data_IF_236180280073
#
_entry.id   IF_236180280073
#
_cell.length_a   1.000
_cell.length_b   1.000
_cell.length_c   1.000
_cell.angle_alpha   90.00
_cell.angle_beta   90.00
_cell.angle_gamma   90.00
#
_symmetry.space_group_name_H-M   'P 1'
#
loop_
_entity.id
_entity.type
_entity.pdbx_description
1 polymer ?
#
# COMPACT_ATOMS: atom_id res chain seq x y z
N UNK A 1 17.41 -7.32 20.54
CA UNK A 1 16.30 -6.16 20.51
C UNK A 1 15.14 -7.34 19.47
N UNK A 2 13.64 -6.97 19.76
CA UNK A 2 12.90 -7.75 18.98
C UNK A 2 11.95 -6.57 17.88
N UNK A 3 11.73 -6.71 16.76
CA UNK A 3 10.89 -5.88 16.12
C UNK A 3 9.69 -6.42 15.40
N UNK A 4 8.50 -5.98 15.80
CA UNK A 4 7.42 -6.95 15.58
C UNK A 4 7.05 -6.47 14.30
N UNK A 5 7.08 -7.31 12.80
CA UNK A 5 5.89 -6.79 11.35
C UNK A 5 7.21 -6.06 10.84
N UNK A 6 7.43 -6.71 9.32
CA UNK A 6 7.96 -6.30 7.82
C UNK A 6 7.52 -5.61 7.28
N UNK A 7 6.38 -4.95 7.84
CA UNK A 7 6.08 -3.62 7.20
C UNK A 7 7.33 -2.63 7.02
N UNK A 8 7.00 -1.70 5.94
CA UNK A 8 8.06 -0.65 5.81
C UNK A 8 8.69 0.18 7.05
N UNK A 9 7.54 0.06 7.99
CA UNK A 9 8.33 0.66 9.65
C UNK A 9 8.98 0.17 10.28
N UNK A 10 8.67 -1.38 10.08
CA UNK A 10 9.41 -2.15 11.41
C UNK A 10 10.95 -2.35 10.27
N UNK A 11 10.91 -2.49 9.08
CA UNK A 11 12.01 -2.71 8.14
C UNK A 11 12.64 -1.82 8.41
N UNK A 12 12.57 -0.12 8.29
CA UNK A 12 13.22 0.89 8.81
C UNK A 12 13.78 1.38 10.32
N UNK A 13 12.80 0.73 11.24
CA UNK A 13 12.95 0.23 12.65
C UNK A 13 14.32 -0.49 12.75
N UNK A 14 14.37 -1.68 12.13
CA UNK A 14 15.37 -2.49 12.16
C UNK A 14 16.61 -2.08 11.81
N UNK A 15 16.68 -1.80 10.96
CA UNK A 15 17.95 -1.45 10.09
C UNK A 15 18.82 -0.32 11.03
N UNK A 16 17.65 0.63 11.45
CA UNK A 16 18.01 1.83 12.28
C UNK A 16 18.85 1.61 13.68
N UNK A 17 18.13 -0.04 14.24
CA UNK A 17 18.63 -0.20 15.68
C UNK A 17 19.64 -0.99 14.94
N UNK A 18 19.71 -2.06 14.25
CA UNK A 18 21.22 -2.82 13.53
C UNK A 18 22.23 -1.91 13.35
N UNK A 19 22.44 -0.56 12.57
CA UNK A 19 22.76 0.06 12.38
C UNK A 19 23.78 1.56 13.61
N UNK A 20 22.80 1.14 14.44
CA UNK A 20 23.15 1.89 16.08
C UNK A 20 24.11 0.39 16.96
N UNK A 21 24.17 -0.25 16.31
CA UNK A 21 24.71 -1.66 16.98
C UNK A 21 24.18 -2.36 18.29
N UNK A 22 23.14 -2.71 18.30
CA UNK A 22 22.07 -3.42 19.06
C UNK A 22 21.96 -4.58 17.97
N UNK A 23 21.96 -5.79 18.67
CA UNK A 23 21.54 -6.78 18.49
C UNK A 23 19.98 -6.97 18.24
N UNK A 24 19.16 -7.13 16.72
CA UNK A 24 18.08 -7.29 16.31
C UNK A 24 17.50 -8.27 15.56
N UNK A 25 16.66 -8.80 15.66
CA UNK A 25 15.93 -9.97 15.11
C UNK A 25 14.40 -9.23 14.66
N UNK A 26 13.91 -9.54 13.67
CA UNK A 26 12.58 -8.67 12.75
C UNK A 26 11.54 -10.13 12.76
N UNK A 27 10.37 -10.11 13.59
CA UNK A 27 9.82 -11.35 13.29
C UNK A 27 8.46 -10.84 12.64
N UNK A 28 7.92 -11.68 11.69
CA UNK A 28 7.38 -11.41 10.49
C UNK A 28 5.96 -12.72 10.43
N UNK A 29 4.62 -12.16 10.57
CA UNK A 29 3.81 -13.55 10.29
C UNK A 29 3.75 -14.07 8.71
N UNK A 30 4.17 -13.35 8.00
CA UNK A 30 4.17 -13.80 6.98
C UNK A 30 5.04 -14.81 6.59
N UNK A 31 4.87 -15.02 5.54
CA UNK A 31 6.03 -15.87 4.73
C UNK A 31 7.32 -15.21 3.90
N UNK A 32 6.93 -13.56 3.67
CA UNK A 32 7.78 -13.01 2.87
C UNK A 32 7.60 -11.49 3.84
N UNK A 33 8.37 -10.90 3.43
CA UNK A 33 8.56 -9.61 3.84
C UNK A 33 7.85 -8.30 2.60
N UNK A 34 8.10 -7.15 3.29
CA UNK A 34 7.51 -6.06 2.83
C UNK A 34 5.99 -5.61 3.20
N UNK A 35 5.30 -6.07 4.07
CA UNK A 35 3.59 -6.24 4.05
C UNK A 35 2.63 -5.84 3.03
N UNK A 36 2.44 -4.41 3.65
CA UNK A 36 1.88 -3.66 2.14
C UNK A 36 2.14 -3.30 1.44
N UNK A 37 3.53 -2.80 1.32
CA UNK A 37 4.49 -2.42 0.62
C UNK A 37 5.14 -3.51 -0.24
N UNK A 38 4.79 -4.95 0.60
CA UNK A 38 5.64 -5.85 -0.59
C UNK A 38 5.03 -6.52 -1.81
N UNK A 39 5.82 -7.26 -2.25
CA UNK A 39 5.71 -7.94 -3.89
C UNK A 39 4.60 -9.25 -3.42
N UNK A 40 3.79 -9.69 -4.67
CA UNK A 40 2.79 -10.83 -4.57
C UNK A 40 3.02 -11.40 -6.55
N UNK A 41 2.40 -12.23 -6.57
CA UNK A 41 2.59 -12.84 -8.34
C UNK A 41 1.38 -12.99 -8.70
N UNK A 42 1.70 -12.29 -9.95
CA UNK A 42 0.24 -12.27 -10.73
C UNK A 42 0.75 -12.77 -12.23
N UNK A 43 0.44 -14.69 -12.41
CA UNK A 43 1.02 -15.26 -12.78
C UNK A 43 2.89 -15.27 -12.60
N UNK A 44 3.67 -15.94 -13.18
CA UNK A 44 5.20 -15.65 -13.40
C UNK A 44 5.79 -14.80 -12.99
N UNK A 45 4.82 -12.93 -13.07
CA UNK A 45 5.21 -11.71 -12.89
C UNK A 45 5.36 -11.52 -11.35
N UNK A 46 6.54 -11.13 -10.88
CA UNK A 46 6.06 -10.34 -9.96
C UNK A 46 5.68 -8.44 -9.62
N UNK A 47 4.85 -8.31 -8.49
CA UNK A 47 3.68 -7.19 -8.50
C UNK A 47 3.74 -6.68 -7.53
N UNK A 48 4.24 -5.49 -7.18
CA UNK A 48 4.42 -4.72 -6.17
C UNK A 48 2.66 -4.57 -5.63
N UNK A 49 2.36 -4.62 -4.43
CA UNK A 49 0.88 -5.02 -4.37
C UNK A 49 0.50 -3.58 -3.16
N UNK A 50 1.41 -2.76 -3.28
CA UNK A 50 1.35 -1.51 -3.15
C UNK A 50 2.08 -0.31 -3.26
N UNK A 51 1.95 1.28 -2.65
CA UNK A 51 3.27 2.14 -2.26
C UNK A 51 4.09 2.44 -3.22
N UNK A 52 3.94 2.02 -4.84
CA UNK A 52 4.85 2.26 -5.77
C UNK A 52 5.23 3.54 -5.85
N UNK A 53 4.03 4.75 -6.02
CA UNK A 53 4.48 6.33 -5.46
C UNK A 53 5.00 6.93 -4.44
N UNK A 54 6.62 7.14 -4.88
CA UNK A 54 7.37 7.42 -3.55
C UNK A 54 7.53 8.63 -3.99
N UNK A 55 6.64 9.69 -2.87
CA UNK A 55 6.89 11.46 -2.93
C UNK A 55 8.58 11.74 -2.88
N UNK A 56 9.15 12.72 -3.30
CA UNK A 56 10.04 13.13 -3.91
C UNK A 56 10.58 13.51 -2.32
N UNK A 57 9.65 13.76 -1.40
CA UNK A 57 10.01 14.60 0.19
C UNK A 57 9.67 13.33 0.94
N UNK A 58 10.06 11.83 0.62
CA UNK A 58 9.71 10.82 1.43
C UNK A 58 11.18 10.57 1.95
N UNK A 59 12.00 11.57 2.65
CA UNK A 59 13.34 11.17 3.08
C UNK A 59 13.88 9.89 3.31
N UNK A 60 12.77 9.77 4.61
CA UNK A 60 13.05 8.66 5.33
C UNK A 60 13.16 7.18 4.56
N UNK A 61 12.03 7.05 3.84
CA UNK A 61 12.20 5.66 3.06
C UNK A 61 13.22 6.18 2.17
N UNK A 62 13.54 7.05 1.55
CA UNK A 62 14.92 7.58 0.20
C UNK A 62 16.00 6.62 1.00
N UNK A 63 16.57 7.44 1.95
CA UNK A 63 17.58 6.90 2.54
C UNK A 63 17.46 5.72 3.12
N UNK A 64 16.22 4.96 3.77
CA UNK A 64 16.22 3.45 3.70
C UNK A 64 16.73 2.55 2.28
N UNK A 65 16.16 2.72 1.43
CA UNK A 65 16.48 2.17 0.39
C UNK A 65 17.62 2.36 -0.25
N UNK A 66 18.77 3.80 -0.53
CA UNK A 66 19.55 4.35 -0.51
C UNK A 66 20.75 3.45 0.61
N UNK A 67 20.56 3.34 1.64
CA UNK A 67 21.35 2.22 2.74
C UNK A 67 21.39 1.00 2.42
N UNK A 68 20.61 0.50 1.52
CA UNK A 68 20.54 -0.94 1.02
C UNK A 68 20.77 -0.56 -0.11
N UNK A 69 21.14 0.16 -1.04
CA UNK A 69 22.23 -0.31 -2.43
C UNK A 69 21.24 0.04 -3.39
N UNK A 70 19.63 0.62 -3.05
CA UNK A 70 18.69 1.12 -4.24
C UNK A 70 18.53 2.78 -4.19
N UNK A 71 18.90 3.31 -4.60
CA UNK A 71 18.93 5.16 -4.98
C UNK A 71 18.51 5.24 -6.32
N UNK A 72 18.29 4.22 -7.39
CA UNK A 72 17.55 4.26 -8.74
C UNK A 72 16.35 4.83 -8.39
N UNK A 73 15.61 5.95 -8.69
CA UNK A 73 14.57 6.09 -9.11
C UNK A 73 14.34 7.12 -10.49
N UNK A 74 13.11 6.50 -10.77
CA UNK A 74 12.69 7.24 -11.90
C UNK A 74 10.85 7.70 -11.64
N UNK A 75 10.61 8.45 -12.85
CA UNK A 75 9.65 9.96 -12.16
C UNK A 75 8.54 8.83 -12.97
N UNK A 76 7.50 8.41 -11.80
CA UNK A 76 6.20 8.19 -12.65
C UNK A 76 5.28 8.64 -13.30
N UNK A 77 5.74 9.57 -13.24
CA UNK A 77 4.61 11.16 -14.31
C UNK A 77 3.27 10.54 -13.60
N UNK A 78 2.86 11.96 -12.92
CA UNK A 78 1.61 12.35 -12.52
C UNK A 78 0.54 12.49 -13.35
N UNK A 79 0.26 11.38 -14.58
CA UNK A 79 -0.83 11.33 -15.19
C UNK A 79 -2.34 10.70 -14.85
N UNK A 80 -2.21 12.14 -13.80
CA UNK A 80 -4.21 12.23 -13.44
C UNK A 80 -5.05 12.56 -14.61
N UNK A 81 -5.42 11.66 -15.15
CA UNK A 81 -6.28 12.70 -16.58
C UNK A 81 -8.16 12.00 -15.87
N UNK A 82 -8.66 12.62 -15.42
CA UNK A 82 -10.05 12.84 -15.95
C UNK A 82 -10.92 12.87 -16.62
N UNK A 83 -11.63 11.46 -16.56
CA UNK A 83 -13.19 11.83 -17.58
C UNK A 83 -13.81 12.51 -16.55
N UNK A 84 -14.59 13.81 -17.30
CA UNK A 84 -15.99 14.20 -16.86
C UNK A 84 -16.74 15.11 -17.94
N UNK A 85 -18.18 14.41 -18.43
CA UNK A 85 -18.94 14.90 -19.19
C UNK A 85 -18.13 14.64 -20.68
N UNK A 86 -17.53 13.21 -20.66
CA UNK A 86 -17.06 12.45 -22.25
C UNK A 86 -15.43 13.67 -22.28
N UNK A 87 -14.91 14.55 -21.22
CA UNK A 87 -14.19 15.16 -21.79
C UNK A 87 -12.59 14.95 -20.62
N UNK A 88 -11.36 14.42 -21.22
CA UNK A 88 -10.25 14.30 -20.52
C UNK A 88 -9.93 15.42 -20.09
N UNK A 89 -10.46 15.89 -18.50
CA UNK A 89 -9.58 16.56 -18.05
C UNK A 89 -7.90 15.87 -17.66
N UNK A 90 -7.36 16.60 -17.94
CA UNK A 90 -5.80 16.50 -17.85
C UNK A 90 -6.03 17.68 -16.53
N UNK A 91 -4.95 17.47 -15.47
CA UNK A 91 -4.26 18.51 -14.47
C UNK A 91 -2.78 18.25 -14.73
N UNK A 92 -2.72 19.07 -15.56
CA UNK A 92 -1.32 19.59 -16.62
C UNK A 92 -0.65 20.85 -15.97
N UNK A 93 0.36 20.56 -15.32
CA UNK A 93 1.01 21.18 -14.13
C UNK A 93 2.26 22.52 -15.12
N UNK A 94 2.36 21.28 -16.10
CA UNK A 94 3.18 22.36 -17.52
C UNK A 94 2.24 23.56 -17.50
N UNK A 95 1.07 23.81 -17.79
CA UNK A 95 -0.01 25.29 -18.48
C UNK A 95 -0.53 25.70 -17.39
N UNK A 96 0.02 26.22 -16.50
CA UNK A 96 -0.27 27.20 -15.32
C UNK A 96 -2.18 27.50 -15.42
N UNK A 97 -2.00 28.62 -16.36
CA UNK A 97 -3.59 28.97 -16.89
C UNK A 97 -4.72 27.95 -17.13
N UNK A 98 -3.98 26.93 -17.65
CA UNK A 98 -5.52 25.92 -18.34
C UNK A 98 -5.73 25.38 -16.99
N UNK A 99 -4.68 25.12 -15.37
CA UNK A 99 -5.06 24.59 -14.51
C UNK A 99 -5.52 25.82 -13.44
N UNK A 100 -5.34 27.06 -13.66
CA UNK A 100 -6.91 27.88 -12.95
C UNK A 100 -7.92 27.72 -13.66
N UNK A 101 -7.59 28.15 -14.90
CA UNK A 101 -9.07 28.00 -15.50
C UNK A 101 -10.13 27.19 -14.82
N UNK A 102 -9.13 25.68 -15.07
CA UNK A 102 -9.80 24.30 -14.75
C UNK A 102 -10.56 24.17 -13.26
N UNK A 103 -9.36 24.92 -12.57
CA UNK A 103 -9.57 24.71 -10.25
C UNK A 103 -10.85 25.80 -10.13
N UNK A 104 -11.64 26.40 -11.60
CA UNK A 104 -12.44 27.28 -10.92
C UNK A 104 -13.80 26.74 -11.40
N UNK A 105 -13.76 26.08 -12.36
CA UNK A 105 -14.36 24.90 -12.83
C UNK A 105 -14.69 23.72 -12.18
N UNK A 106 -14.22 23.30 -10.82
CA UNK A 106 -14.40 22.49 -9.75
C UNK A 106 -14.89 23.19 -8.77
N UNK A 107 -15.52 24.04 -8.08
CA UNK A 107 -15.89 24.53 -7.44
C UNK A 107 -16.12 26.05 -7.17
N UNK A 108 -17.11 26.29 -6.01
CA UNK A 108 -17.22 27.45 -5.41
C UNK A 108 -16.05 28.30 -5.08
N UNK A 109 -15.93 29.48 -5.19
CA UNK A 109 -14.87 30.27 -4.62
C UNK A 109 -14.13 30.34 -3.55
N UNK A 110 -15.23 30.04 -2.20
CA UNK A 110 -15.15 29.50 -1.12
C UNK A 110 -14.29 28.61 -0.53
N UNK A 111 -14.75 27.65 -1.50
CA UNK A 111 -13.86 26.07 -1.15
C UNK A 111 -12.39 25.82 -2.37
N UNK A 112 -12.36 26.83 -3.10
CA UNK A 112 -10.75 27.15 -3.33
C UNK A 112 -9.98 27.66 -2.66
N UNK A 113 -10.64 28.92 -2.19
CA UNK A 113 -9.77 30.17 -1.15
C UNK A 113 -9.86 29.28 0.33
N UNK A 114 -10.09 28.21 0.95
CA UNK A 114 -10.51 27.69 2.23
C UNK A 114 -9.17 26.41 1.33
N UNK A 115 -8.82 25.77 0.33
CA UNK A 115 -8.34 24.97 -0.16
C UNK A 115 -6.79 25.54 -0.23
N UNK A 116 -7.14 26.61 -1.26
CA UNK A 116 -5.14 27.10 -1.09
C UNK A 116 -5.22 27.70 0.32
N UNK A 117 -5.47 27.80 1.33
CA UNK A 117 -5.27 28.59 2.60
C UNK A 117 -4.84 27.04 3.18
N UNK A 118 -5.04 26.41 2.96
CA UNK A 118 -4.40 25.03 3.73
C UNK A 118 -3.44 24.68 3.07
N UNK A 119 -3.46 24.36 1.65
CA UNK A 119 -2.09 24.43 0.89
C UNK A 119 -0.97 25.60 1.29
N UNK A 120 -1.38 27.07 1.71
CA UNK A 120 -0.21 27.75 1.64
C UNK A 120 0.50 27.93 3.30
N UNK A 121 -0.66 27.03 4.37
CA UNK A 121 -0.29 26.75 5.15
C UNK A 121 0.82 25.62 5.27
N UNK A 122 0.77 24.44 4.46
CA UNK A 122 1.86 23.28 4.01
C UNK A 122 3.48 23.99 3.37
N UNK A 123 2.69 24.38 3.00
CA UNK A 123 4.00 25.69 1.96
C UNK A 123 5.23 26.10 3.04
N UNK A 124 3.99 26.83 3.68
CA UNK A 124 4.68 28.08 4.45
C UNK A 124 5.53 26.81 6.14
N UNK A 125 4.87 25.99 6.23
CA UNK A 125 5.78 24.78 7.71
C UNK A 125 5.51 23.82 6.99
N UNK A 126 6.22 22.67 6.36
CA UNK A 126 6.18 21.39 6.01
C UNK A 126 6.18 20.56 6.73
N UNK A 127 5.81 20.86 8.69
CA UNK A 127 5.49 19.75 9.58
C UNK A 127 3.71 19.61 9.37
N UNK A 128 3.02 20.86 8.84
CA UNK A 128 1.85 20.43 8.19
C UNK A 128 1.30 19.90 7.61
N UNK A 129 2.03 18.73 6.85
CA UNK A 129 1.76 17.66 5.61
C UNK A 129 1.31 16.56 6.74
N UNK A 130 2.09 16.34 7.91
CA UNK A 130 1.63 14.96 8.81
C UNK A 130 0.50 15.46 9.68
N UNK A 131 -0.12 14.28 9.93
CA UNK A 131 -1.26 14.09 11.08
C UNK A 131 -0.57 14.49 12.30
N UNK A 132 -1.57 15.64 12.84
CA UNK A 132 -1.59 16.20 14.72
C UNK A 132 -0.72 17.57 14.32
N UNK A 133 -0.47 18.02 13.48
CA UNK A 133 0.45 19.24 12.80
C UNK A 133 -0.93 20.35 13.72
N UNK A 134 0.46 21.39 14.30
CA UNK A 134 -0.78 22.50 14.95
C UNK A 134 -1.57 22.97 14.13
N UNK A 135 -1.86 23.31 12.89
CA UNK A 135 -2.92 24.26 11.82
C UNK A 135 -3.94 22.99 11.66
N UNK A 136 -3.66 21.93 11.93
CA UNK A 136 -4.36 21.18 11.49
C UNK A 136 -5.52 20.51 12.73
N UNK A 137 -4.66 20.44 13.44
CA UNK A 137 -5.26 20.16 15.22
C UNK A 137 -6.29 21.10 15.63
N UNK A 138 -5.84 22.34 15.09
CA UNK A 138 -6.88 23.45 14.85
C UNK A 138 -7.86 23.45 14.15
N UNK A 139 -7.77 22.99 12.94
CA UNK A 139 -8.76 22.47 12.12
C UNK A 139 -9.84 21.64 12.63
N UNK A 140 -8.85 20.79 13.20
CA UNK A 140 -9.59 19.48 13.83
C UNK A 140 -10.78 19.66 14.89
N UNK A 141 -10.11 20.48 15.81
CA UNK A 141 -11.32 20.75 17.29
C UNK A 141 -12.72 21.88 16.43
N UNK A 142 -12.01 22.80 15.47
CA UNK A 142 -13.17 23.71 14.91
C UNK A 142 -14.08 22.80 13.90
N UNK A 143 -14.12 21.77 13.27
CA UNK A 143 -14.60 20.91 12.21
C UNK A 143 -14.63 19.23 11.98
N UNK A 144 -13.77 18.79 12.65
CA UNK A 144 -14.28 17.20 12.80
C UNK A 144 -15.52 16.61 13.29
N UNK A 145 -15.96 17.69 13.98
CA UNK A 145 -17.38 17.16 14.58
C UNK A 145 -18.41 16.64 12.92
N UNK A 146 -17.65 17.06 11.92
CA UNK A 146 -18.92 16.83 10.69
C UNK A 146 -17.70 16.09 9.66
N UNK A 147 -17.98 15.35 8.75
CA UNK A 147 -17.32 14.95 7.72
C UNK A 147 -16.74 15.64 7.05
N UNK A 148 -15.49 15.55 6.21
CA UNK A 148 -14.84 16.31 4.88
C UNK A 148 -16.28 16.65 4.11
N UNK A 149 -17.14 16.01 3.28
CA UNK A 149 -17.99 16.06 2.75
C UNK A 149 -18.83 17.15 2.92
N UNK A 150 -18.59 17.51 3.98
CA UNK A 150 -19.65 18.73 4.71
C UNK A 150 -18.65 20.31 4.57
N UNK A 151 -17.43 19.68 4.67
CA UNK A 151 -16.51 20.66 5.02
C UNK A 151 -16.28 21.81 3.35
N UNK A 152 -16.40 20.85 2.19
CA UNK A 152 -16.43 21.46 1.10
C UNK A 152 -17.66 21.49 0.52
N UNK A 153 -18.00 21.99 -0.37
CA UNK A 153 -19.37 22.39 -1.20
C UNK A 153 -19.63 20.86 -2.25
N UNK A 154 -20.63 20.23 -2.44
CA UNK A 154 -20.88 19.17 -3.29
C UNK A 154 -20.16 19.23 -4.57
N UNK A 155 -19.80 19.80 -4.99
CA UNK A 155 -18.94 20.09 -6.72
C UNK A 155 -17.35 19.81 -6.70
N UNK A 156 -16.82 20.68 -5.45
CA UNK A 156 -15.50 20.73 -5.08
C UNK A 156 -15.48 18.89 -4.71
N UNK A 157 -16.35 18.81 -3.27
CA UNK A 157 -16.51 17.55 -2.77
C UNK A 157 -16.51 16.26 -4.18
N UNK A 158 -17.03 16.28 -5.20
CA UNK A 158 -17.13 15.44 -6.20
C UNK A 158 -16.31 15.62 -7.55
N UNK A 159 -15.90 16.81 -7.79
CA UNK A 159 -14.69 16.91 -8.57
C UNK A 159 -13.20 16.90 -8.09
N UNK A 160 -12.92 17.08 -6.69
CA UNK A 160 -11.42 16.81 -6.22
C UNK A 160 -11.17 16.27 -4.93
N UNK A 161 -12.42 16.73 -4.06
CA UNK A 161 -11.98 16.07 -2.78
C UNK A 161 -12.00 14.48 -2.86
N UNK A 162 -13.26 13.85 -3.66
CA UNK A 162 -13.50 12.36 -3.69
C UNK A 162 -12.49 11.93 -4.03
N UNK A 163 -12.05 11.83 -5.31
CA UNK A 163 -10.87 11.17 -6.04
C UNK A 163 -9.94 10.96 -5.31
N UNK A 164 -9.39 12.16 -4.44
CA UNK A 164 -8.27 12.33 -3.83
C UNK A 164 -8.18 11.54 -2.38
N UNK A 165 -9.88 11.25 -1.89
CA UNK A 165 -9.33 10.62 -0.43
C UNK A 165 -9.64 8.92 -0.72
N UNK A 166 -10.38 8.93 -1.73
CA UNK A 166 -10.24 7.29 -2.64
C UNK A 166 -9.01 7.18 -2.61
N UNK A 167 -8.45 7.87 -3.57
CA UNK A 167 -6.86 7.43 -3.92
C UNK A 167 -5.68 7.26 -2.87
N UNK A 168 -6.00 8.32 -2.00
CA UNK A 168 -4.86 7.84 -0.66
C UNK A 168 -4.99 7.24 0.46
N UNK A 169 -6.66 7.12 0.16
CA UNK A 169 -7.21 6.73 1.88
C UNK A 169 -7.70 5.45 1.74
N UNK A 170 -8.75 5.28 0.60
CA UNK A 170 -9.79 4.12 0.57
C UNK A 170 -10.76 4.45 1.06
N UNK A 171 -11.16 5.40 1.60
CA UNK A 171 -12.52 6.05 1.98
C UNK A 171 -13.08 6.93 1.25
N UNK A 172 -14.10 7.09 1.32
CA UNK A 172 -15.55 8.38 1.03
C UNK A 172 -15.29 9.45 1.93
N UNK A 173 -15.26 10.25 1.46
CA UNK A 173 -15.53 11.64 1.95
C UNK A 173 -15.87 12.08 3.39
N UNK A 174 -17.58 11.24 3.54
CA UNK A 174 -17.90 11.22 4.45
C UNK A 174 -17.18 10.16 5.68
N UNK A 175 -16.47 9.42 5.47
CA UNK A 175 -15.65 8.97 6.20
C UNK A 175 -14.42 9.58 6.77
N UNK A 176 -13.79 10.56 6.23
CA UNK A 176 -12.26 11.36 6.39
C UNK A 176 -13.16 12.57 7.11
N UNK A 177 -12.13 13.27 7.99
CA UNK A 177 -12.60 14.69 8.70
C UNK A 177 -11.28 15.70 8.03
N UNK A 178 -11.87 16.75 8.47
CA UNK A 178 -11.10 18.45 7.86
C UNK A 178 -9.71 18.27 8.17
N UNK A 179 -9.70 17.47 9.56
CA UNK A 179 -8.41 17.95 10.57
C UNK A 179 -7.28 16.89 9.89
N UNK A 180 -7.50 15.80 9.10
CA UNK A 180 -6.77 14.91 8.68
C UNK A 180 -6.74 15.24 7.24
N UNK A 181 -6.84 15.94 6.48
CA UNK A 181 -7.09 16.33 5.13
C UNK A 181 -6.19 17.13 4.49
N UNK A 182 -5.11 17.73 5.63
CA UNK A 182 -3.57 17.90 5.63
C UNK A 182 -2.39 16.86 4.55
N UNK A 183 -2.49 15.86 5.14
CA UNK A 183 -1.70 14.52 4.99
C UNK A 183 -2.75 14.50 3.07
N UNK A 184 -3.65 14.27 2.95
CA UNK A 184 -4.24 14.48 1.48
C UNK A 184 -3.79 15.85 0.40
N UNK A 185 -3.73 16.46 1.05
CA UNK A 185 -3.57 18.30 0.03
C UNK A 185 -1.71 17.61 0.00
N UNK A 186 -0.97 17.61 0.98
CA UNK A 186 0.13 17.74 0.83
C UNK A 186 0.93 16.20 -0.37
N UNK A 187 0.16 15.11 -0.44
CA UNK A 187 0.06 14.54 -1.08
C UNK A 187 0.23 14.84 -3.09
N UNK A 188 -0.73 15.62 -3.05
CA UNK A 188 -1.04 16.55 -4.40
C UNK A 188 -0.26 16.98 -4.73
N UNK A 189 0.21 18.00 -3.52
CA UNK A 189 1.87 18.32 -4.12
C UNK A 189 3.08 18.27 -4.01
N UNK A 190 3.29 16.56 -3.53
CA UNK A 190 4.25 16.22 -4.32
C UNK A 190 5.20 15.81 -5.44
N UNK A 191 5.87 15.29 -5.57
CA UNK A 191 6.33 14.96 -6.75
C UNK A 191 6.44 13.49 -6.61
N UNK A 192 6.55 12.56 -7.91
CA UNK A 192 6.35 11.39 -7.08
C UNK A 192 7.38 10.40 -8.45
N UNK A 193 8.11 9.66 -7.70
CA UNK A 193 9.05 8.75 -8.61
C UNK A 193 8.68 7.00 -8.16
N UNK A 194 9.51 5.94 -8.76
CA UNK A 194 9.28 4.79 -8.52
C UNK A 194 10.85 4.29 -8.44
N UNK A 195 11.01 3.23 -7.56
CA UNK A 195 12.19 2.24 -7.89
C UNK A 195 12.47 1.97 -9.20
N UNK A 196 13.49 2.30 -9.80
CA UNK A 196 13.85 1.76 -11.51
C UNK A 196 13.86 0.32 -10.95
N UNK A 197 14.27 -0.44 -10.23
CA UNK A 197 14.53 -2.02 -10.15
C UNK A 197 13.31 -2.29 -9.18
N UNK A 198 12.12 -1.98 -9.04
CA UNK A 198 11.50 -2.02 -8.18
C UNK A 198 11.71 -2.25 -6.49
N UNK A 199 11.16 -3.17 -5.43
CA UNK A 199 11.73 -3.36 -4.23
C UNK A 199 12.09 -4.75 -3.37
N UNK A 200 12.46 -5.39 -4.93
CA UNK A 200 12.75 -6.46 -4.19
C UNK A 200 14.21 -7.00 -3.89
N UNK A 201 15.26 -5.60 -4.70
CA UNK A 201 16.30 -5.60 -4.43
C UNK A 201 16.61 -5.52 -2.66
N UNK A 202 16.02 -4.20 -2.70
CA UNK A 202 15.75 -3.80 -1.01
C UNK A 202 15.86 -4.47 -0.12
N UNK A 203 14.38 -5.53 -0.26
CA UNK A 203 14.05 -6.78 0.61
C UNK A 203 15.09 -7.42 0.72
N UNK A 204 15.80 -8.02 -0.21
CA UNK A 204 17.13 -8.75 0.27
C UNK A 204 18.47 -8.49 0.13
N UNK A 205 18.47 -7.03 -0.24
CA UNK A 205 19.49 -6.63 0.80
C UNK A 205 19.30 -6.50 2.50
N UNK A 206 17.90 -6.01 2.97
CA UNK A 206 17.97 -5.99 4.46
C UNK A 206 17.86 -7.45 5.04
N UNK A 207 17.03 -8.44 4.37
CA UNK A 207 17.37 -9.98 4.69
C UNK A 207 18.83 -10.37 5.07
N UNK A 208 19.54 -9.93 4.27
CA UNK A 208 20.59 -10.40 4.83
C UNK A 208 21.64 -9.65 5.14
N UNK A 209 21.09 -8.38 6.10
CA UNK A 209 21.73 -7.70 7.29
C UNK A 209 21.05 -7.70 8.46
N UNK A 210 19.68 -7.92 8.46
CA UNK A 210 19.28 -8.08 9.87
C UNK A 210 18.76 -9.14 9.64
N UNK A 211 19.02 -9.92 11.23
CA UNK A 211 18.39 -11.49 11.47
C UNK A 211 16.60 -11.21 11.05
N UNK A 212 15.97 -12.17 10.36
CA UNK A 212 14.81 -12.06 10.06
C UNK A 212 13.97 -13.60 10.23
N UNK A 213 12.82 -13.56 11.15
CA UNK A 213 12.14 -14.81 11.31
C UNK A 213 10.71 -14.33 10.32
N UNK A 214 10.71 -15.46 9.43
CA UNK A 214 9.17 -15.34 8.96
C UNK A 214 8.58 -16.41 9.33
N UNK A 215 6.82 -16.51 8.95
CA UNK A 215 6.04 -17.38 9.34
C UNK A 215 5.84 -17.47 10.92
N UNK A 216 5.94 -16.38 11.26
CA UNK A 216 6.40 -16.43 13.10
C UNK A 216 5.47 -15.64 13.08
N UNK A 217 4.28 -15.52 14.32
CA UNK A 217 3.33 -14.71 15.14
C UNK A 217 3.52 -14.63 16.07
N UNK A 218 3.85 -13.19 17.07
CA UNK A 218 4.03 -13.03 17.83
C UNK A 218 2.24 -12.90 18.42
N UNK A 219 2.20 -13.55 19.98
CA UNK A 219 0.77 -13.79 20.38
C UNK A 219 0.59 -13.27 21.49
N UNK A 220 1.83 -12.81 22.06
CA UNK A 220 1.61 -11.91 23.30
C UNK A 220 2.91 -11.12 23.63
N UNK A 221 2.76 -9.95 24.30
CA UNK A 221 4.46 -9.28 25.22
C UNK A 221 4.58 -10.27 26.29
N UNK A 222 5.94 -10.41 26.78
CA UNK A 222 6.31 -10.74 28.13
C UNK A 222 6.73 -9.80 28.85
N UNK A 223 5.86 -9.83 30.34
CA UNK A 223 6.17 -7.98 30.68
C UNK A 223 5.99 -8.47 31.70
N UNK A 224 7.32 -8.00 32.50
CA UNK A 224 7.71 -7.94 34.30
C UNK A 224 8.04 -7.35 35.02
N UNK A 225 7.85 -6.70 35.95
CA UNK A 225 7.91 -5.30 36.77
C UNK A 225 7.60 -3.86 35.79
N UNK A 226 6.24 -4.16 35.17
CA UNK A 226 6.00 -3.51 34.16
C UNK A 226 6.87 -2.97 32.74
N UNK A 227 7.80 -3.98 32.73
CA UNK A 227 8.50 -3.69 31.46
C UNK A 227 8.76 -4.77 30.16
N UNK A 228 8.53 -4.59 29.28
CA UNK A 228 8.25 -5.78 28.39
C UNK A 228 9.97 -6.51 28.43
N UNK A 229 9.99 -7.63 28.48
CA UNK A 229 11.39 -8.68 28.38
C UNK A 229 11.60 -9.88 27.59
N UNK A 230 9.98 -9.80 26.88
CA UNK A 230 10.14 -11.27 26.08
C UNK A 230 8.63 -10.78 25.10
N UNK A 231 9.09 -11.56 24.34
CA UNK A 231 7.60 -12.07 23.31
C UNK A 231 7.30 -13.39 23.48
N UNK A 232 5.93 -13.81 23.14
CA UNK A 232 5.70 -15.28 22.52
C UNK A 232 5.29 -15.62 21.40
N UNK A 233 5.94 -16.33 21.01
CA UNK A 233 5.90 -16.56 19.80
C UNK A 233 5.07 -17.91 18.64
N UNK A 234 4.40 -18.30 18.19
CA UNK A 234 3.97 -19.40 17.51
C UNK A 234 4.30 -19.40 16.05
N UNK A 235 4.92 -20.73 15.41
CA UNK A 235 5.84 -20.67 14.37
C UNK A 235 4.98 -22.07 13.87
N UNK A 236 4.80 -21.73 12.33
CA UNK A 236 3.57 -23.07 11.61
C UNK A 236 2.44 -23.72 12.71
N UNK A 237 2.06 -22.41 13.36
CA UNK A 237 0.75 -22.78 14.18
C UNK A 237 1.07 -22.97 15.77
N UNK A 238 2.14 -23.78 15.68
CA UNK A 238 2.55 -24.10 17.49
C UNK A 238 3.12 -23.25 17.72
N UNK A 239 2.87 -23.74 19.29
CA UNK A 239 3.21 -22.26 20.39
C UNK A 239 5.00 -22.56 20.38
N UNK A 240 5.92 -21.97 20.83
CA UNK A 240 7.44 -22.21 20.76
C UNK A 240 7.15 -21.74 22.13
N UNK A 241 8.09 -21.63 23.31
CA UNK A 241 8.10 -21.36 24.39
C UNK A 241 8.57 -19.86 24.06
N UNK A 242 8.35 -19.08 25.38
CA UNK A 242 9.18 -18.06 25.47
C UNK A 242 10.32 -17.62 25.15
N UNK A 243 10.15 -16.54 23.91
CA UNK A 243 12.05 -16.18 23.60
C UNK A 243 11.95 -15.27 24.43
N UNK A 244 13.33 -15.14 25.23
CA UNK A 244 13.42 -13.89 25.90
C UNK A 244 14.51 -13.16 25.14
N UNK A 245 13.85 -11.85 24.35
CA UNK A 245 14.23 -10.88 23.81
C UNK A 245 13.33 -9.54 24.27
N UNK A 246 13.97 -8.61 24.73
CA UNK A 246 13.15 -7.14 24.72
C UNK A 246 12.80 -6.61 23.37
N UNK A 247 11.39 -6.50 23.32
CA UNK A 247 10.76 -6.47 21.98
C UNK A 247 10.39 -4.65 21.73
N UNK A 248 10.38 -4.09 20.92
CA UNK A 248 9.81 -2.76 20.58
C UNK A 248 8.88 -3.52 19.55
N UNK A 249 7.28 -3.34 19.76
CA UNK A 249 6.44 -3.25 18.78
C UNK A 249 6.44 -1.88 17.82
N UNK A 250 6.35 -2.09 16.86
CA UNK A 250 5.78 -1.20 16.12
C UNK A 250 4.41 -1.50 15.36
N UNK A 251 3.48 -1.00 15.50
CA UNK A 251 2.28 -1.37 15.54
C UNK A 251 1.84 -1.42 13.71
N UNK A 252 1.32 -1.83 12.62
CA UNK A 252 0.23 -1.70 12.11
C UNK A 252 -1.33 -2.36 12.72
N UNK A 253 -1.55 -1.70 13.40
CA UNK A 253 -3.27 -2.18 14.24
C UNK A 253 -3.42 -3.65 14.16
N UNK A 254 -4.93 -3.73 14.46
CA UNK A 254 -5.22 -2.66 16.11
C UNK A 254 -4.76 -3.41 17.42
N UNK A 255 -4.70 -3.07 18.51
CA UNK A 255 -4.79 -3.98 19.61
C UNK A 255 -6.57 -3.73 19.83
N UNK A 256 -7.01 -5.01 20.26
CA UNK A 256 -8.75 -5.42 20.31
C UNK A 256 -8.40 -4.59 21.71
N UNK A 257 -9.58 -3.92 21.95
CA UNK A 257 -9.77 -3.63 23.59
C UNK A 257 -9.98 -4.75 24.04
N UNK A 258 -10.22 -5.04 25.53
CA UNK A 258 -10.69 -6.02 26.18
C UNK A 258 -11.56 -6.25 26.69
N UNK A 259 -12.10 -7.58 25.48
CA UNK A 259 -13.61 -7.74 26.08
C UNK A 259 -15.01 -7.78 24.85
N UNK A 260 -14.43 -6.98 23.47
CA UNK A 260 -15.29 -7.23 22.33
C UNK A 260 -15.36 -8.87 21.67
N UNK A 261 -16.45 -9.21 21.81
CA UNK A 261 -16.73 -10.66 21.65
C UNK A 261 -17.32 -10.86 20.17
N UNK A 262 -17.45 -10.03 19.20
CA UNK A 262 -17.97 -9.97 17.93
C UNK A 262 -17.09 -10.67 16.87
N UNK A 263 -17.92 -11.99 16.47
CA UNK A 263 -17.29 -12.62 15.10
C UNK A 263 -16.76 -11.96 13.92
N UNK A 264 -15.79 -12.40 13.36
CA UNK A 264 -15.42 -11.55 12.41
C UNK A 264 -16.88 -11.95 10.66
N UNK A 265 -17.18 -11.16 10.40
CA UNK A 265 -18.06 -11.35 9.22
C UNK A 265 -17.05 -11.77 7.79
N UNK A 266 -17.52 -12.52 7.27
CA UNK A 266 -16.43 -12.89 5.78
C UNK A 266 -16.42 -11.29 5.26
N UNK A 267 -15.26 -11.54 4.81
CA UNK A 267 -14.46 -10.24 3.60
C UNK A 267 -14.62 -10.99 2.03
N UNK A 268 -15.71 -10.31 1.36
CA UNK A 268 -15.99 -10.27 -0.05
C UNK A 268 -14.55 -9.91 -0.83
N UNK A 269 -13.65 -10.55 -1.42
CA UNK A 269 -12.58 -10.06 -2.14
C UNK A 269 -13.03 -9.24 -3.52
N UNK A 270 -12.72 -7.94 -3.66
CA UNK A 270 -12.77 -6.75 -4.29
C UNK A 270 -11.96 -7.72 -5.43
N UNK A 271 -12.37 -8.02 -6.90
CA UNK A 271 -11.99 -7.96 -8.03
C UNK A 271 -11.58 -7.33 -8.52
N UNK A 272 -10.25 -7.14 -8.59
CA UNK A 272 -9.64 -6.39 -9.74
C UNK A 272 -9.58 -6.48 -10.68
N UNK A 273 -10.10 -6.20 -11.88
CA UNK A 273 -10.39 -6.66 -13.38
C UNK A 273 -9.35 -5.81 -14.33
N UNK A 274 -8.31 -6.28 -14.32
CA UNK A 274 -7.28 -5.83 -15.31
C UNK A 274 -7.45 -6.07 -16.65
N UNK A 275 -8.01 -5.03 -17.48
CA UNK A 275 -7.36 -5.58 -18.96
C UNK A 275 -6.56 -5.40 -19.34
N UNK A 276 -5.85 -7.11 -20.20
CA UNK A 276 -4.07 -7.18 -20.69
C UNK A 276 -4.61 -6.37 -22.32
N UNK A 277 -3.91 -4.97 -22.22
CA UNK A 277 -4.07 -4.37 -23.79
C UNK A 277 -2.69 -4.97 -24.27
N UNK A 278 -2.27 -5.69 -25.12
CA UNK A 278 -1.09 -6.64 -26.08
C UNK A 278 -0.29 -5.22 -26.58
N UNK A 279 -0.53 -3.53 -26.59
CA UNK A 279 0.08 -3.14 -27.39
C UNK A 279 0.48 -1.96 -26.57
N UNK A 280 1.90 -1.46 -26.50
CA UNK A 280 1.66 0.23 -26.05
C UNK A 280 1.23 0.80 -27.19
N UNK A 281 0.01 2.05 -26.31
CA UNK A 281 -0.08 3.34 -27.54
C UNK A 281 1.33 3.74 -28.14
N UNK A 282 1.61 4.53 -29.34
CA UNK A 282 2.83 5.18 -29.26
C UNK A 282 3.36 4.27 -30.17
N UNK A 283 3.01 4.16 -31.24
CA UNK A 283 4.16 4.21 -32.52
C UNK A 283 3.41 4.58 -33.82
N UNK A 284 3.85 6.13 -33.80
CA UNK A 284 4.06 6.84 -35.01
C UNK A 284 4.20 6.80 -35.94
N UNK A 285 3.42 6.49 -36.79
CA UNK A 285 3.97 6.91 -38.79
C UNK A 285 2.78 6.96 -39.16
N UNK A 286 2.74 8.07 -39.83
CA UNK A 286 1.99 8.76 -40.39
C UNK A 286 1.17 7.98 -42.19
N UNK A 287 0.03 7.96 -41.89
CA UNK A 287 -0.77 7.48 -43.16
C UNK A 287 -2.43 7.57 -43.57
N UNK A 288 -2.77 8.64 -43.55
CA UNK A 288 -4.40 9.46 -44.00
C UNK A 288 -5.20 8.19 -44.65
N UNK A 289 -6.37 7.98 -44.35
CA UNK A 289 -7.73 7.67 -45.14
C UNK A 289 -9.21 7.38 -44.13
N UNK A 290 -9.96 7.55 -44.42
CA UNK A 290 -11.29 7.91 -43.43
C UNK A 290 -12.03 6.42 -43.68
N UNK A 291 -12.66 6.64 -42.21
CA UNK A 291 -14.41 5.92 -42.25
C UNK A 291 -14.36 4.39 -42.61
N UNK A 292 -15.02 4.22 -40.87
CA UNK A 292 -16.44 3.15 -40.76
C UNK A 292 -16.38 3.26 -38.98
N UNK A 293 -17.43 3.48 -38.80
CA UNK A 293 -18.00 3.19 -37.68
C UNK A 293 -18.92 1.90 -37.85
N UNK A 294 -18.63 0.98 -36.35
CA UNK A 294 -19.46 -0.56 -36.45
C UNK A 294 -20.04 -0.13 -35.20
N UNK A 295 -21.21 -0.11 -35.23
CA UNK A 295 -22.19 -0.51 -33.82
C UNK A 295 -22.05 -2.04 -33.23
N UNK A 296 -21.57 -2.24 -32.01
CA UNK A 296 -21.46 -3.62 -30.99
C UNK A 296 -22.83 -3.20 -30.45
N UNK A 297 -23.67 -4.67 -30.94
CA UNK A 297 -25.07 -5.26 -30.52
C UNK A 297 -24.41 -5.50 -29.24
N UNK A 298 -25.24 -5.64 -28.15
CA UNK A 298 -25.64 -6.39 -27.30
C UNK A 298 -26.36 -7.95 -27.28
N UNK A 299 -25.76 -8.93 -26.79
CA UNK A 299 -25.79 -10.37 -26.90
C UNK A 299 -26.07 -10.61 -25.17
N UNK A 300 -27.47 -11.40 -24.82
CA UNK A 300 -27.94 -10.92 -23.24
C UNK A 300 -27.39 -12.80 -23.01
N UNK A 301 -26.71 -12.78 -21.84
CA UNK A 301 -26.53 -14.22 -21.22
C UNK A 301 -27.75 -15.18 -21.06
N UNK A 302 -27.83 -15.77 -20.97
CA UNK A 302 -28.55 -16.99 -20.41
C UNK A 302 -28.03 -17.71 -19.72
N UNK A 303 -29.02 -18.19 -18.52
CA UNK A 303 -28.09 -18.72 -17.30
C UNK A 303 -28.46 -20.24 -17.69
N UNK A 304 -27.36 -21.10 -17.43
CA UNK A 304 -27.53 -22.61 -17.59
C UNK A 304 -26.49 -23.52 -16.54
N UNK A 305 -26.91 -24.30 -16.04
CA UNK A 305 -27.24 -25.31 -14.87
C UNK A 305 -26.11 -26.19 -14.70
N UNK A 306 -26.14 -26.86 -13.59
CA UNK A 306 -25.07 -27.86 -13.37
C UNK A 306 -24.68 -28.93 -13.69
N UNK A 307 -23.74 -29.61 -13.85
CA UNK A 307 -22.89 -31.17 -14.14
C UNK A 307 -22.13 -31.32 -13.12
N UNK A 308 -22.81 -33.10 -12.33
CA UNK A 308 -22.20 -33.67 -11.05
C UNK A 308 -20.86 -34.20 -11.77
N UNK A 309 -20.27 -34.82 -10.97
CA UNK A 309 -18.72 -35.30 -10.87
C UNK A 309 -18.65 -36.81 -11.13
N UNK A 310 -17.88 -37.18 -12.13
CA UNK A 310 -17.48 -38.68 -12.75
C UNK A 310 -16.32 -38.46 -11.76
N UNK A 311 -16.67 -39.94 -10.80
CA UNK A 311 -15.79 -40.82 -10.25
C UNK A 311 -14.63 -41.18 -11.03
N UNK A 312 -13.63 -41.54 -11.20
CA UNK A 312 -12.30 -43.01 -11.05
C UNK A 312 -11.89 -42.96 -10.17
N UNK A 313 -11.89 -44.44 -9.44
CA UNK A 313 -11.44 -45.30 -8.40
C UNK A 313 -10.27 -46.01 -8.78
N UNK A 314 -9.10 -46.52 -8.58
CA UNK A 314 -8.67 -47.65 -7.99
C UNK A 314 -7.62 -47.99 -9.56
N UNK A 315 -6.77 -48.27 -9.20
CA UNK A 315 -6.03 -49.57 -8.89
C UNK A 315 -4.12 -49.84 -8.50
N UNK A 316 -3.86 -50.95 -7.32
CA UNK A 316 -2.76 -50.64 -6.42
C UNK A 316 -1.51 -51.60 -7.99
N UNK A 317 -0.52 -50.87 -7.12
CA UNK A 317 0.86 -51.33 -7.51
C UNK A 317 1.86 -51.33 -6.70
N UNK A 318 1.95 -52.27 -5.36
CA UNK A 318 3.20 -52.48 -4.43
C UNK A 318 4.65 -53.30 -5.59
N UNK A 319 5.54 -53.09 -5.55
CA UNK A 319 6.49 -54.14 -5.38
C UNK A 319 8.07 -53.59 -4.39
N UNK A 320 8.25 -54.31 -3.54
CA UNK A 320 9.89 -54.20 -2.68
C UNK A 320 10.98 -54.54 -3.59
N UNK A 321 11.92 -54.46 -4.13
CA UNK A 321 13.28 -54.44 -3.72
C UNK A 321 14.58 -53.70 -2.94
N UNK A 322 14.84 -53.88 -1.52
CA UNK A 322 15.99 -53.33 -1.31
C UNK A 322 17.04 -54.68 -1.99
N UNK A 323 18.49 -55.15 -2.38
CA UNK A 323 19.32 -55.22 -1.50
C UNK A 323 20.61 -54.84 -1.66
N UNK A 324 21.04 -54.39 -0.75
CA UNK A 324 22.74 -54.67 -0.42
C UNK A 324 23.78 -53.66 -1.01
N UNK A 325 24.81 -53.62 -0.36
CA UNK A 325 25.98 -52.68 -0.07
C UNK A 325 27.01 -53.27 -0.82
N UNK A 326 28.24 -52.36 -1.06
CA UNK A 326 29.56 -53.16 -1.32
C UNK A 326 30.16 -51.61 -1.17
N UNK A 327 31.77 -52.04 0.22
CA UNK A 327 32.75 -51.36 0.22
C UNK A 327 33.63 -51.60 -0.81
N UNK A 328 34.68 -50.55 -0.74
CA UNK A 328 36.13 -50.25 -1.34
C UNK A 328 36.28 -48.46 -1.37
N UNK A 329 37.46 -48.05 -0.57
CA UNK A 329 38.63 -48.78 0.21
C UNK A 329 39.37 -47.66 -0.60
N UNK A 330 39.94 -46.95 0.51
CA UNK A 330 40.86 -45.72 0.23
C UNK A 330 41.19 -44.75 1.07
#
# INVERSE_FOLDING_TARGET
>A
MAVVGAGVSGLTAALRLDLLGYDVELIEAAGILGGRFGLDKLGDRQVMTGGKNIGRRYHTFRWFTSELGADAYESFGYNASRIKDGEVLTLDSERRGRTLRNIRRMGSARDVARMAAMAARIRADDRNRFLGSRYFSGVSRRHDHSPLSSFFGREMTDTLVRPMVIRNNGAEPDEVHPGTFGTNLAMLMDHYDQLSGGIQPVLDAFAKRVPVRLGATVEDLVVRDGRVTGLRVSEGGRPRGPATTTAWCWPPRPTRPPGSSAPRGPRSPGGCRTCGTSRPPWSSSSTTGPSSARTCARSPWTTGRAATPVRTAWRSGTSSATPTAAARGA
#
